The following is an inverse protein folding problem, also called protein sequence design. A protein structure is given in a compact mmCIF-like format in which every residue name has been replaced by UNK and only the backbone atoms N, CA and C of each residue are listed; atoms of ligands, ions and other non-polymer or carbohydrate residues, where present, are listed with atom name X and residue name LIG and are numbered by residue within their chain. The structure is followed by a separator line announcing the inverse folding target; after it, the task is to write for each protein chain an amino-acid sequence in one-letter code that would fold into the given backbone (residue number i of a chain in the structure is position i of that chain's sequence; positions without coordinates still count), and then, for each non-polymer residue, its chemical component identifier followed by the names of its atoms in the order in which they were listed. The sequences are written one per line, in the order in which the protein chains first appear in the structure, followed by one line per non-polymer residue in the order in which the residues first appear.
data_IF_830726673915
#
_entry.id   IF_830726673915
#
_cell.length_a   1.000
_cell.length_b   1.000
_cell.length_c   1.000
_cell.angle_alpha   90.00
_cell.angle_beta   90.00
_cell.angle_gamma   90.00
#
_symmetry.space_group_name_H-M   'P 1'
#
loop_
_entity.id
_entity.type
_entity.pdbx_description
1 polymer ?
#
# COMPACT_ATOMS: atom_id res chain seq x y z
N UNK A 1 -5.75 -17.74 3.30
CA UNK A 1 -6.61 -16.69 2.99
C UNK A 1 -7.40 -16.73 4.75
N UNK A 2 -8.36 -18.08 5.04
CA UNK A 2 -8.74 -17.77 6.12
C UNK A 2 -7.84 -17.48 7.53
N UNK A 3 -6.89 -18.35 7.33
CA UNK A 3 -5.94 -17.66 8.81
C UNK A 3 -5.10 -15.92 8.66
N UNK A 4 -5.27 -15.92 7.45
CA UNK A 4 -4.50 -14.44 7.01
C UNK A 4 -5.93 -13.41 7.36
N UNK A 5 -7.15 -13.77 7.10
CA UNK A 5 -8.42 -12.80 7.71
C UNK A 5 -8.22 -13.04 9.37
N UNK A 6 -8.22 -13.97 10.17
CA UNK A 6 -8.32 -14.39 11.51
C UNK A 6 -6.95 -13.36 11.75
N UNK A 7 -5.76 -12.96 11.34
CA UNK A 7 -5.11 -12.61 11.90
C UNK A 7 -5.18 -11.40 11.72
N UNK A 8 -6.03 -10.92 10.48
CA UNK A 8 -5.68 -9.28 10.15
C UNK A 8 -7.03 -8.35 10.82
N UNK A 9 -7.80 -9.38 11.31
CA UNK A 9 -8.83 -8.44 11.83
C UNK A 9 -9.35 -7.36 11.34
N UNK A 10 -9.88 -7.37 10.32
CA UNK A 10 -10.53 -6.19 9.08
C UNK A 10 -11.69 -6.00 9.57
N UNK A 11 -11.19 -4.06 9.89
CA UNK A 11 -12.20 -3.59 10.88
C UNK A 11 -13.37 -2.39 9.50
N UNK A 12 -12.42 -2.65 8.18
CA UNK A 12 -13.07 -2.09 7.46
C UNK A 12 -13.10 -2.26 6.15
N UNK A 13 -13.95 -1.57 5.16
CA UNK A 13 -13.83 -2.31 3.54
C UNK A 13 -12.65 -2.31 2.88
N UNK A 14 -11.85 -1.25 3.36
CA UNK A 14 -10.36 -0.97 2.66
C UNK A 14 -9.07 -2.24 3.25
N UNK A 15 -9.37 -2.70 4.04
CA UNK A 15 -8.86 -3.75 4.76
C UNK A 15 -8.99 -4.95 4.14
N UNK A 16 -10.07 -4.99 3.51
CA UNK A 16 -10.28 -6.61 2.47
C UNK A 16 -9.58 -6.27 1.27
N UNK A 17 -10.05 -4.92 0.55
CA UNK A 17 -9.47 -4.94 -0.73
C UNK A 17 -8.13 -4.82 -0.47
N UNK A 18 -6.99 -4.74 0.42
CA UNK A 18 -5.89 -4.88 0.57
C UNK A 18 -5.04 -5.80 0.94
N UNK A 19 -6.33 -6.77 2.03
CA UNK A 19 -6.11 -8.15 1.95
C UNK A 19 -5.87 -9.00 0.88
N UNK A 20 -7.03 -8.91 -0.10
CA UNK A 20 -7.04 -9.71 -1.20
C UNK A 20 -6.22 -9.34 -2.20
N UNK A 21 -5.17 -8.00 -2.24
CA UNK A 21 -4.02 -6.96 -2.86
C UNK A 21 -3.12 -7.90 -2.86
N UNK A 22 -2.90 -8.48 -1.46
CA UNK A 22 -1.75 -8.90 -1.29
C UNK A 22 -1.48 -10.21 -0.69
N UNK A 23 -2.76 -10.96 -1.07
CA UNK A 23 -2.79 -12.20 -1.45
C UNK A 23 -2.27 -12.72 -2.47
N UNK A 24 -1.18 -12.24 -2.98
CA UNK A 24 -0.65 -12.64 -4.46
C UNK A 24 0.60 -12.48 -4.49
N UNK A 25 1.19 -13.90 -4.88
CA UNK A 25 3.09 -13.99 -5.18
C UNK A 25 3.46 -12.63 -5.78
N UNK A 26 4.66 -12.32 -4.70
CA UNK A 26 5.16 -10.91 -4.84
C UNK A 26 4.39 -10.32 -3.47
N UNK A 27 3.57 -9.82 -3.99
CA UNK A 27 2.87 -8.73 -2.80
C UNK A 27 2.69 -9.33 -1.42
N UNK A 28 2.75 -10.60 -1.69
CA UNK A 28 2.26 -11.21 0.33
C UNK A 28 3.33 -11.64 0.87
N UNK A 29 4.62 -11.40 0.28
CA UNK A 29 6.33 -10.74 1.40
C UNK A 29 5.61 -9.72 2.49
N UNK A 30 5.20 -8.70 2.01
CA UNK A 30 4.61 -7.33 2.51
C UNK A 30 2.98 -7.43 3.73
N UNK A 31 2.56 -8.88 3.68
CA UNK A 31 1.86 -9.33 4.66
C UNK A 31 2.03 -8.90 5.99
N UNK A 32 3.34 -9.52 6.69
CA UNK A 32 3.77 -9.29 7.74
C UNK A 32 3.67 -7.55 8.36
N UNK A 33 4.26 -7.25 7.58
CA UNK A 33 4.57 -5.52 7.65
C UNK A 33 3.18 -4.71 7.33
N UNK A 34 2.35 -5.18 6.50
CA UNK A 34 0.83 -4.88 6.51
C UNK A 34 0.13 -5.14 7.74
N UNK A 35 0.24 -6.25 8.48
CA UNK A 35 -0.20 -6.56 9.88
C UNK A 35 0.33 -6.07 11.04
N UNK A 36 1.92 -5.92 11.28
CA UNK A 36 2.30 -5.39 12.37
C UNK A 36 1.83 -3.44 12.33
N UNK A 37 1.93 -2.80 11.32
CA UNK A 37 1.64 -1.66 11.26
C UNK A 37 0.13 -1.28 11.55
N UNK A 38 -0.94 -1.99 11.11
CA UNK A 38 -2.19 -2.00 11.40
C UNK A 38 -2.65 -2.17 13.13
N UNK A 39 -2.45 -3.52 13.70
CA UNK A 39 -2.65 -4.11 14.99
C UNK A 39 -1.72 -3.09 15.96
N UNK A 40 -0.60 -2.35 16.04
CA UNK A 40 0.51 -1.98 17.15
C UNK A 40 -0.09 -0.12 17.41
N UNK A 41 -0.89 0.48 16.08
CA UNK A 41 -0.94 1.83 15.90
C UNK A 41 0.58 2.53 15.88
N UNK A 42 1.48 1.42 14.90
CA UNK A 42 2.58 1.76 14.75
C UNK A 42 3.11 3.21 13.86
N UNK A 43 3.42 4.40 14.27
CA UNK A 43 3.15 6.00 13.67
C UNK A 43 4.03 5.07 12.48
N UNK A 44 3.35 5.02 11.25
CA UNK A 44 3.69 4.77 9.77
C UNK A 44 5.30 5.52 9.74
N UNK A 45 6.21 5.37 9.16
CA UNK A 45 7.43 5.66 9.02
C UNK A 45 6.59 6.91 8.57
N UNK A 46 7.35 8.56 8.43
CA UNK A 46 7.22 9.32 7.99
C UNK A 46 8.21 9.68 7.03
N UNK A 47 7.73 8.90 5.71
CA UNK A 47 8.67 9.14 4.72
C UNK A 47 8.84 10.05 3.69
N UNK A 48 7.58 11.08 3.82
CA UNK A 48 8.07 12.40 2.73
C UNK A 48 6.39 12.58 2.93
N UNK A 49 6.39 14.34 3.31
CA UNK A 49 4.69 15.10 3.12
C UNK A 49 3.85 14.75 1.99
N UNK A 50 4.62 14.29 0.74
CA UNK A 50 3.92 14.38 -0.06
C UNK A 50 3.31 12.63 -0.75
N UNK A 51 4.09 11.57 0.07
CA UNK A 51 4.02 10.50 0.18
C UNK A 51 3.29 9.86 1.43
N UNK A 52 3.46 10.73 2.26
CA UNK A 52 2.32 9.59 3.76
C UNK A 52 0.70 9.78 3.12
N UNK A 53 0.11 10.92 2.99
CA UNK A 53 -1.42 10.64 2.34
C UNK A 53 -1.63 9.88 1.10
N UNK A 54 -1.07 9.05 0.72
CA UNK A 54 -1.06 8.31 -0.84
C UNK A 54 -1.23 6.69 0.20
N UNK A 55 -0.23 6.38 1.12
CA UNK A 55 -0.18 5.65 1.60
C UNK A 55 -0.64 5.50 3.01
N UNK A 56 -1.43 5.92 3.54
CA UNK A 56 -1.82 6.48 4.67
C UNK A 56 -3.03 5.04 5.50
N UNK A 57 -3.73 4.83 4.01
CA UNK A 57 -4.89 3.92 4.03
C UNK A 57 -4.45 2.28 3.93
N UNK A 58 -3.20 2.35 3.35
CA UNK A 58 -2.37 1.53 3.50
C UNK A 58 -1.37 0.74 4.37
N UNK A 59 -1.39 1.67 5.56
CA UNK A 59 -0.37 0.99 6.58
C UNK A 59 1.03 1.55 6.51
N UNK A 60 1.12 2.54 5.48
CA UNK A 60 2.86 2.44 4.78
C UNK A 60 3.26 1.41 3.97
N UNK A 61 2.70 0.51 3.52
CA UNK A 61 2.52 -0.42 2.29
C UNK A 61 1.90 0.01 1.19
N UNK A 62 3.19 -0.16 0.30
CA UNK A 62 2.57 0.36 -1.37
C UNK A 62 1.92 -0.98 -1.78
N UNK A 63 0.87 -0.91 -2.23
CA UNK A 63 0.11 -1.95 -2.22
C UNK A 63 -0.90 -1.98 -3.82
N UNK A 64 -1.43 -1.00 -4.18
CA UNK A 64 -1.72 -0.36 -5.54
C UNK A 64 -1.07 0.35 -6.52
N UNK A 65 -1.62 0.14 -7.54
CA UNK A 65 -0.23 0.79 -8.74
C UNK A 65 -0.83 2.38 -9.07
N UNK A 66 -2.25 2.93 -8.53
CA UNK A 66 -2.88 4.18 -7.92
C UNK A 66 -1.33 4.67 -7.48
N UNK A 67 -1.33 4.31 -6.17
CA UNK A 67 -0.01 4.79 -5.29
C UNK A 67 1.58 4.82 -5.83
N UNK A 68 1.75 4.38 -6.57
CA UNK A 68 2.60 4.08 -7.04
C UNK A 68 2.80 5.16 -8.03
N UNK A 69 1.73 5.39 -8.89
CA UNK A 69 1.92 6.57 -10.31
C UNK A 69 1.26 7.57 -9.65
N UNK A 70 0.68 7.92 -8.35
CA UNK A 70 0.69 9.39 -7.43
C UNK A 70 1.95 9.61 -7.08
N UNK A 71 2.92 8.41 -6.61
CA UNK A 71 3.86 8.98 -5.65
C UNK A 71 4.98 9.51 -6.73
N UNK A 72 4.85 8.44 -8.21
CA UNK A 72 5.64 9.27 -9.34
C UNK A 72 5.36 10.39 -9.27
N UNK A 73 3.72 10.95 -9.68
CA UNK A 73 3.67 12.19 -9.92
C UNK A 73 3.65 13.43 -9.40
N UNK A 74 3.56 13.24 -7.71
CA UNK A 74 4.40 14.57 -6.81
C UNK A 74 5.27 14.56 -6.73
N UNK A 75 6.48 13.63 -6.84
CA UNK A 75 7.65 13.74 -6.27
C UNK A 75 8.40 13.64 -7.97
N UNK A 76 7.96 13.12 -8.87
CA UNK A 76 9.18 13.61 -9.94
C UNK A 76 8.68 14.94 -11.12
N UNK A 77 7.53 14.98 -10.70
CA UNK A 77 6.71 16.10 -11.45
C UNK A 77 6.38 15.50 -12.98
N UNK A 78 6.54 13.94 -12.72
CA UNK A 78 5.31 13.66 -14.18
C UNK A 78 4.15 14.38 -14.41
N UNK A 79 3.89 13.96 -15.75
CA UNK A 79 2.99 14.02 -15.99
C UNK A 79 1.74 12.52 -15.81
N UNK A 80 0.67 12.62 -15.90
CA UNK A 80 0.02 11.58 -15.65
C UNK A 80 0.44 9.85 -16.65
N UNK A 81 1.03 10.43 -17.65
CA UNK A 81 0.90 9.58 -18.30
C UNK A 81 2.56 8.80 -18.28
N UNK A 82 3.53 9.77 -17.92
CA UNK A 82 4.48 9.74 -17.51
C UNK A 82 4.75 8.32 -16.75
N UNK A 83 3.96 8.85 -15.44
CA UNK A 83 3.87 7.55 -14.21
C UNK A 83 3.42 6.97 -14.51
N UNK A 84 2.38 6.33 -15.43
CA UNK A 84 1.62 5.19 -15.59
C UNK A 84 2.24 4.36 -16.47
N UNK A 85 3.51 5.18 -17.97
CA UNK A 85 3.93 4.11 -18.13
C UNK A 85 5.13 3.44 -16.91
N UNK A 86 5.58 4.12 -16.26
CA UNK A 86 6.82 3.21 -15.36
C UNK A 86 6.43 2.53 -14.44
N UNK A 87 5.07 2.62 -14.25
CA UNK A 87 4.61 2.24 -13.08
C UNK A 87 3.70 0.74 -13.78
N UNK A 88 4.14 0.66 -15.48
CA UNK A 88 3.06 -0.46 -16.41
C UNK A 88 4.57 -1.40 -16.59
N UNK A 89 6.05 -1.04 -16.18
CA UNK A 89 7.40 -1.29 -16.78
C UNK A 89 8.31 -2.48 -15.83
N UNK A 90 7.35 -1.69 -14.51
CA UNK A 90 7.77 -2.31 -13.08
C UNK A 90 7.63 -3.92 -12.84
#
# INVERSE_FOLDING_TARGET
MKDLLVKAHPNNFEDLIALIALFRPGPMENIPQYLESKNTDIEIEDLHELINPIIADTYGVIIYQEQVIQIAQKLAGYSLGEADLEASYG
#
